data_IF_301253656431
#
_entry.id   IF_301253656431
#
_cell.length_a   1.000
_cell.length_b   1.000
_cell.length_c   1.000
_cell.angle_alpha   90.00
_cell.angle_beta   90.00
_cell.angle_gamma   90.00
#
_symmetry.space_group_name_H-M   'P 1'
#
loop_
_entity.id
_entity.type
_entity.pdbx_description
1 polymer ?
#
# COMPACT_ATOMS: atom_id res chain seq x y z
N UNK A 1 5.07 20.00 -9.82
CA UNK A 1 4.16 19.24 -9.47
C UNK A 1 4.07 19.53 -8.10
N UNK A 2 3.52 19.80 -6.74
CA UNK A 2 4.32 19.69 -5.42
C UNK A 2 3.80 18.47 -4.99
N UNK A 3 4.74 17.93 -4.71
CA UNK A 3 3.72 16.06 -4.27
C UNK A 3 4.16 16.02 -3.39
N UNK A 4 3.37 15.95 -1.98
CA UNK A 4 3.88 16.09 -0.62
C UNK A 4 2.97 14.48 -0.03
N UNK A 5 3.35 14.07 0.70
CA UNK A 5 3.03 12.56 1.27
C UNK A 5 2.99 13.08 2.95
N UNK A 6 1.90 12.96 3.65
CA UNK A 6 1.75 12.95 5.07
C UNK A 6 1.13 11.99 5.62
N UNK A 7 1.26 12.17 7.00
CA UNK A 7 0.72 11.03 7.99
C UNK A 7 -0.74 11.30 8.35
N UNK A 8 -1.72 10.49 8.09
CA UNK A 8 -2.78 9.97 8.37
C UNK A 8 -3.73 10.82 9.43
N UNK A 9 -4.47 12.04 9.49
CA UNK A 9 -5.35 12.87 10.70
C UNK A 9 -6.42 12.30 10.74
N UNK A 10 -6.85 12.64 11.86
CA UNK A 10 -8.80 12.12 12.30
C UNK A 10 -9.47 13.12 11.84
N UNK A 11 -8.99 14.62 11.24
CA UNK A 11 -9.04 15.61 10.39
C UNK A 11 -9.43 15.38 8.70
N UNK A 12 -8.50 14.71 8.34
CA UNK A 12 -7.78 14.00 7.46
C UNK A 12 -7.88 12.93 6.50
N UNK A 13 -9.75 12.51 7.03
CA UNK A 13 -10.08 11.17 6.37
C UNK A 13 -11.23 11.66 5.38
N UNK A 14 -11.09 12.14 4.91
CA UNK A 14 -11.70 13.03 3.43
C UNK A 14 -10.70 12.91 2.19
N UNK A 15 -9.30 13.49 2.85
CA UNK A 15 -8.44 12.85 1.75
C UNK A 15 -7.66 11.45 1.28
N UNK A 16 -8.54 10.76 1.90
CA UNK A 16 -8.64 9.45 1.97
C UNK A 16 -8.82 9.43 0.10
N UNK A 17 -8.24 8.16 -1.18
CA UNK A 17 -8.58 7.84 -2.22
C UNK A 17 -10.36 7.08 -1.85
N UNK A 18 -11.79 7.71 -2.42
CA UNK A 18 -12.61 7.32 -2.74
C UNK A 18 -12.99 6.09 -2.16
N UNK A 19 -12.18 4.90 -2.75
CA UNK A 19 -12.53 3.84 -2.34
C UNK A 19 -11.61 2.90 -1.03
N UNK A 20 -10.58 3.52 -1.00
CA UNK A 20 -9.84 3.38 0.66
C UNK A 20 -10.73 4.43 1.53
N UNK A 21 -11.96 5.04 1.69
CA UNK A 21 -12.46 5.65 2.51
C UNK A 21 -13.34 4.77 2.89
N UNK A 22 -13.92 3.72 1.89
CA UNK A 22 -15.20 2.83 1.97
C UNK A 22 -14.62 1.60 1.97
N UNK A 23 -13.73 1.51 1.27
CA UNK A 23 -12.94 -0.45 1.29
C UNK A 23 -13.10 -0.65 2.97
N UNK A 24 -14.11 -1.63 3.57
CA UNK A 24 -13.91 -1.96 4.62
C UNK A 24 -13.08 -3.48 4.93
N UNK A 25 -12.44 -3.84 3.19
CA UNK A 25 -12.31 -5.43 3.05
C UNK A 25 -10.75 -5.73 4.45
N UNK A 26 -10.23 -5.06 5.15
CA UNK A 26 -9.33 -5.58 5.99
C UNK A 26 -10.03 -5.35 7.20
N UNK A 27 -11.15 -4.13 7.53
CA UNK A 27 -11.47 -4.16 8.94
C UNK A 27 -12.84 -4.94 9.60
N UNK A 28 -13.36 -5.80 8.35
CA UNK A 28 -14.72 -6.22 8.63
C UNK A 28 -14.45 -8.20 8.32
N UNK A 29 -14.85 -9.20 8.94
CA UNK A 29 -15.33 -10.37 8.73
C UNK A 29 -15.96 -10.38 7.43
N UNK A 30 -15.27 -10.91 6.64
CA UNK A 30 -16.68 -11.50 5.35
C UNK A 30 -17.57 -11.97 5.91
N UNK A 31 -17.86 -13.18 6.97
CA UNK A 31 -18.86 -13.25 7.59
C UNK A 31 -19.95 -12.41 7.95
N UNK A 32 -19.89 -11.74 8.62
CA UNK A 32 -20.02 -10.42 9.15
C UNK A 32 -20.38 -9.62 8.32
N UNK A 33 -19.83 -9.00 7.32
CA UNK A 33 -20.01 -8.67 6.21
C UNK A 33 -21.06 -8.58 5.41
N UNK A 34 -21.18 -10.23 5.50
CA UNK A 34 -21.93 -10.76 4.51
C UNK A 34 -23.64 -10.27 4.91
N UNK A 35 -23.69 -10.67 6.11
CA UNK A 35 -24.75 -10.82 6.74
C UNK A 35 -25.52 -9.44 6.99
N UNK A 36 -24.51 -8.47 7.54
CA UNK A 36 -24.80 -6.88 7.69
C UNK A 36 -24.92 -6.18 6.38
N UNK A 37 -24.87 -6.59 4.90
CA UNK A 37 -25.51 -6.36 3.87
C UNK A 37 -26.85 -5.44 3.58
N UNK A 38 -26.64 -3.88 3.57
CA UNK A 38 -27.67 -3.37 3.15
C UNK A 38 -28.22 -2.65 4.40
N UNK A 39 -27.19 -2.81 5.92
CA UNK A 39 -27.42 -2.56 7.09
C UNK A 39 -25.90 -1.60 7.96
N UNK A 40 -25.30 -1.84 7.15
CA UNK A 40 -23.82 -1.20 7.66
C UNK A 40 -23.28 -0.27 6.64
N UNK A 41 -23.07 1.19 6.93
CA UNK A 41 -22.70 2.08 6.33
C UNK A 41 -21.04 1.86 5.86
N UNK A 42 -20.09 0.90 4.98
CA UNK A 42 -18.80 1.13 5.34
C UNK A 42 -18.18 2.33 5.04
N UNK A 43 -18.46 3.46 4.85
CA UNK A 43 -18.05 4.32 4.94
C UNK A 43 -17.99 4.83 6.20
N UNK A 44 -18.89 5.07 7.67
CA UNK A 44 -18.82 5.25 8.69
C UNK A 44 -18.05 3.56 9.48
N UNK A 45 -17.83 2.35 9.08
CA UNK A 45 -17.17 1.15 9.85
C UNK A 45 -15.81 1.62 9.35
N UNK A 46 -15.49 2.40 8.88
CA UNK A 46 -14.12 2.86 7.95
C UNK A 46 -13.71 3.84 8.84
N UNK A 47 -14.69 4.64 8.98
CA UNK A 47 -13.85 6.03 9.86
C UNK A 47 -14.23 5.12 11.71
N UNK A 48 -14.65 4.77 11.83
CA UNK A 48 -14.80 4.04 13.04
C UNK A 48 -13.57 2.83 13.45
N UNK A 49 -13.26 2.28 12.59
CA UNK A 49 -11.82 1.53 12.62
C UNK A 49 -10.41 2.61 12.90
N UNK A 50 -10.61 3.25 11.45
CA UNK A 50 -9.59 4.61 11.51
C UNK A 50 -9.43 5.28 13.17
N UNK A 51 -10.37 5.91 13.29
CA UNK A 51 -10.77 6.39 14.74
C UNK A 51 -9.86 5.68 16.19
N UNK A 52 -10.60 4.45 16.04
CA UNK A 52 -10.22 3.97 17.02
C UNK A 52 -8.60 3.38 16.82
N UNK A 53 -8.06 2.72 15.71
CA UNK A 53 -6.49 2.42 15.64
C UNK A 53 -5.90 3.61 15.77
N UNK A 54 -6.50 5.18 15.71
CA UNK A 54 -5.57 6.50 15.76
C UNK A 54 -5.53 6.46 17.30
N UNK A 55 -6.50 6.51 17.62
CA UNK A 55 -6.95 6.64 19.36
C UNK A 55 -5.89 5.82 20.24
N UNK A 56 -5.64 4.40 19.87
CA UNK A 56 -5.33 3.30 20.61
C UNK A 56 -3.62 3.18 20.23
N UNK A 57 -3.13 3.94 19.22
CA UNK A 57 -2.02 3.34 18.57
C UNK A 57 -1.44 4.54 17.78
N UNK A 58 -2.40 5.38 17.27
CA UNK A 58 -1.22 6.65 16.92
C UNK A 58 -1.74 6.69 15.28
N UNK A 59 -1.08 7.33 14.44
CA UNK A 59 -1.43 7.58 13.04
C UNK A 59 -1.18 6.09 12.19
N UNK A 60 -1.67 5.63 11.23
CA UNK A 60 -2.39 4.51 10.89
C UNK A 60 -2.04 4.69 9.45
N UNK A 61 -1.95 5.70 8.66
CA UNK A 61 -2.11 5.87 7.57
C UNK A 61 -1.10 6.79 6.65
N UNK A 62 -0.52 6.78 5.22
CA UNK A 62 0.45 7.84 4.81
C UNK A 62 -0.90 8.36 3.47
N UNK A 63 -1.24 9.64 3.50
CA UNK A 63 -1.52 10.04 2.83
C UNK A 63 -0.86 11.17 1.94
N UNK A 64 -0.57 10.70 0.44
CA UNK A 64 -0.32 11.70 -0.38
C UNK A 64 -0.83 12.82 -1.34
N UNK A 65 -0.56 13.85 -1.34
CA UNK A 65 -1.04 15.00 -2.14
C UNK A 65 -0.64 15.03 -3.63
N UNK A 66 -0.91 15.56 -4.66
CA UNK A 66 -0.77 16.28 -5.78
C UNK A 66 -1.36 17.35 -5.69
N UNK A 67 -0.76 18.81 -5.73
CA UNK A 67 -1.16 20.07 -6.54
C UNK A 67 -2.46 20.07 -5.26
N UNK A 68 -2.16 19.81 -4.20
CA UNK A 68 -2.93 19.61 -2.84
C UNK A 68 -4.51 18.81 -2.99
N UNK A 69 -4.74 18.02 -4.37
CA UNK A 69 -5.44 17.11 -4.34
C UNK A 69 -5.17 15.75 -3.88
N UNK A 70 -5.98 15.18 -2.94
CA UNK A 70 -5.63 13.53 -3.07
C UNK A 70 -5.26 12.59 -3.89
N UNK A 71 -4.15 11.89 -3.76
CA UNK A 71 -3.14 11.15 -4.74
C UNK A 71 -3.06 10.24 -4.65
N UNK A 72 -2.99 9.11 -3.12
CA UNK A 72 -3.51 8.30 -2.94
C UNK A 72 -2.82 7.84 -1.20
N UNK A 73 -3.11 7.03 -0.66
CA UNK A 73 -3.15 6.37 0.84
C UNK A 73 -2.15 5.11 0.59
N UNK A 74 -0.92 4.86 2.01
CA UNK A 74 -1.10 3.32 2.29
C UNK A 74 -1.63 3.37 4.18
N UNK A 75 -2.69 2.45 4.16
CA UNK A 75 -2.33 2.32 5.74
C UNK A 75 -2.07 1.36 5.94
N UNK A 76 -2.24 0.99 7.58
CA UNK A 76 -1.07 0.02 7.91
C UNK A 76 -1.85 -0.43 9.62
N UNK A 77 -1.76 -1.28 10.18
CA UNK A 77 -2.05 -0.92 11.50
C UNK A 77 -1.29 -2.52 12.54
N UNK A 78 -1.02 -2.34 13.46
CA UNK A 78 -0.74 -3.63 14.20
C UNK A 78 -2.26 -4.79 13.87
N UNK A 79 -1.66 -6.51 13.70
CA UNK A 79 -2.43 -6.91 13.52
C UNK A 79 -3.33 -8.00 14.31
N UNK A 80 -3.28 -7.19 15.40
CA UNK A 80 -4.41 -7.46 16.27
C UNK A 80 -5.66 -6.90 15.91
N UNK A 81 -6.18 -5.76 15.35
CA UNK A 81 -6.98 -4.56 14.86
C UNK A 81 -7.53 -5.15 13.30
N UNK A 82 -6.95 -5.89 13.02
CA UNK A 82 -7.56 -6.73 11.42
C UNK A 82 -8.10 -7.58 11.46
N UNK A 83 -9.32 -7.70 12.02
CA UNK A 83 -9.64 -8.91 11.70
C UNK A 83 -9.75 -10.24 10.64
N UNK A 84 -10.02 -9.56 9.14
CA UNK A 84 -9.08 -10.31 8.01
C UNK A 84 -8.30 -11.26 8.10
N UNK A 85 -7.01 -10.45 8.70
CA UNK A 85 -5.90 -10.71 8.42
C UNK A 85 -5.38 -12.62 8.99
N UNK A 86 -6.50 -12.71 10.38
CA UNK A 86 -6.73 -14.21 10.70
C UNK A 86 -6.84 -15.35 9.81
N UNK A 87 -7.64 -14.82 8.32
CA UNK A 87 -8.61 -15.39 7.58
C UNK A 87 -7.32 -16.24 6.61
N UNK A 88 -6.32 -15.30 6.20
CA UNK A 88 -5.42 -15.75 4.93
C UNK A 88 -5.01 -17.32 5.64
N UNK A 89 -4.60 -18.46 4.54
CA UNK A 89 -3.75 -19.47 4.63
C UNK A 89 -2.04 -19.01 5.33
N UNK A 90 -1.67 -18.07 4.91
CA UNK A 90 -0.21 -17.32 5.26
C UNK A 90 0.09 -17.20 7.20
N UNK A 91 -1.35 -17.17 7.59
CA UNK A 91 -1.19 -16.52 8.64
C UNK A 91 -0.30 -17.56 9.98
N UNK A 92 -0.35 -17.07 10.66
CA UNK A 92 -0.66 -15.51 11.52
C UNK A 92 0.87 -15.00 11.01
N UNK A 93 0.69 -13.18 11.00
CA UNK A 93 1.73 -12.26 11.25
C UNK A 93 2.20 -12.36 12.22
N UNK A 94 3.81 -12.19 11.99
CA UNK A 94 4.88 -12.08 12.73
C UNK A 94 4.20 -11.00 14.23
N UNK A 95 4.51 -11.09 15.53
CA UNK A 95 4.30 -10.61 16.27
C UNK A 95 5.00 -9.34 16.46
N UNK A 96 6.38 -9.02 15.75
CA UNK A 96 6.97 -7.94 15.76
C UNK A 96 7.10 -7.05 14.72
N UNK A 97 5.58 -7.70 13.92
CA UNK A 97 5.42 -6.84 12.43
C UNK A 97 4.27 -6.21 12.69
N UNK A 98 4.05 -4.84 11.90
CA UNK A 98 3.38 -4.23 11.80
C UNK A 98 2.38 -4.53 10.18
N UNK A 99 1.63 -4.62 9.87
CA UNK A 99 0.52 -4.65 9.08
C UNK A 99 0.37 -3.87 7.92
N UNK A 100 0.84 -3.88 6.73
CA UNK A 100 0.50 -2.98 6.03
C UNK A 100 -0.43 -3.84 4.69
N UNK A 101 -1.84 -2.81 4.91
CA UNK A 101 -2.87 -3.63 4.51
C UNK A 101 -3.54 -2.86 3.47
N UNK A 102 -3.31 -1.57 3.26
CA UNK A 102 -3.83 -0.77 2.56
C UNK A 102 -2.44 0.20 1.27
N UNK A 103 -2.30 0.36 0.12
CA UNK A 103 -1.94 0.91 -0.69
C UNK A 103 -2.26 1.02 -2.08
N UNK A 104 -3.26 2.35 -2.07
CA UNK A 104 -3.63 3.17 -3.72
C UNK A 104 -3.05 4.48 -4.12
N UNK A 105 -3.08 4.18 -5.42
CA UNK A 105 -3.26 5.62 -6.21
C UNK A 105 -3.83 6.18 -6.77
N UNK A 106 -4.08 6.88 -6.82
CA UNK A 106 -6.01 7.49 -8.38
C UNK A 106 -4.91 7.50 -8.93
N UNK A 107 -5.89 7.05 -10.39
CA UNK A 107 -5.42 7.97 -11.57
C UNK A 107 -4.66 9.56 -11.73
N UNK A 108 -4.16 10.40 -12.54
CA UNK A 108 -2.76 9.65 -13.15
C UNK A 108 -1.81 9.16 -12.33
N UNK A 109 -1.98 8.99 -11.22
CA UNK A 109 -0.49 9.00 -10.59
C UNK A 109 -0.10 7.35 -10.04
N UNK A 110 -0.92 6.48 -10.61
CA UNK A 110 -0.99 5.14 -10.28
C UNK A 110 0.58 4.81 -10.60
N UNK A 111 1.13 4.41 -12.22
CA UNK A 111 1.65 3.99 -12.39
C UNK A 111 3.11 4.81 -12.57
N UNK A 112 2.91 5.98 -11.58
CA UNK A 112 4.21 6.96 -11.36
C UNK A 112 4.91 6.55 -10.07
N UNK A 113 5.88 6.93 -9.50
CA UNK A 113 6.73 6.76 -7.85
C UNK A 113 5.73 6.68 -6.85
N UNK A 114 4.41 7.22 -7.33
CA UNK A 114 4.08 7.78 -5.69
C UNK A 114 3.62 6.61 -4.95
N UNK A 115 3.00 5.09 -5.65
CA UNK A 115 2.84 4.05 -4.65
C UNK A 115 4.41 3.14 -3.70
N UNK A 116 5.45 4.01 -4.63
CA UNK A 116 7.03 3.25 -3.48
C UNK A 116 7.07 4.96 -2.68
N UNK A 117 6.73 5.98 -3.10
CA UNK A 117 6.88 7.18 -2.28
C UNK A 117 6.06 6.75 -1.11
N UNK A 118 5.38 6.14 -1.04
CA UNK A 118 4.20 5.44 0.12
C UNK A 118 4.83 4.78 0.88
N UNK A 119 4.91 3.86 0.27
CA UNK A 119 5.86 3.08 1.05
C UNK A 119 6.94 3.61 2.25
N UNK A 120 7.61 4.01 1.37
CA UNK A 120 8.68 5.03 1.47
C UNK A 120 8.84 5.68 3.18
N UNK A 121 7.72 6.67 3.04
CA UNK A 121 7.03 7.18 3.68
C UNK A 121 5.92 6.34 5.24
N UNK A 122 5.66 5.13 5.17
CA UNK A 122 5.29 4.35 5.99
C UNK A 122 6.16 3.79 6.79
N UNK A 123 7.64 3.50 6.12
CA UNK A 123 8.91 2.72 6.64
C UNK A 123 9.55 4.12 7.39
N UNK A 124 9.82 5.48 6.94
CA UNK A 124 10.15 6.03 7.86
C UNK A 124 9.40 6.46 9.14
N UNK A 125 8.08 6.23 8.81
CA UNK A 125 7.52 6.05 10.55
C UNK A 125 7.87 5.55 10.89
N UNK A 126 7.33 3.95 10.74
CA UNK A 126 7.84 2.94 11.79
C UNK A 126 9.10 2.55 12.21
N UNK A 127 10.25 3.04 11.44
CA UNK A 127 11.45 3.33 11.74
C UNK A 127 11.91 4.37 13.12
N UNK A 128 10.94 5.47 13.26
CA UNK A 128 10.97 6.35 14.15
C UNK A 128 9.89 5.69 14.92
N UNK A 129 9.08 4.46 14.88
CA UNK A 129 8.65 4.69 16.02
C UNK A 129 9.05 2.68 16.71
N UNK A 130 10.19 2.57 16.09
CA UNK A 130 10.76 1.44 16.42
C UNK A 130 10.24 0.00 16.30
N UNK A 131 9.69 -0.02 15.19
CA UNK A 131 8.80 -1.45 14.38
C UNK A 131 10.06 -1.97 14.11
N UNK A 132 10.14 -2.85 14.16
CA UNK A 132 11.03 -4.48 13.82
C UNK A 132 10.43 -4.50 12.19
N UNK A 133 9.39 -4.77 11.86
CA UNK A 133 9.53 -5.46 10.20
C UNK A 133 7.65 -5.12 10.07
N UNK A 134 7.66 -4.57 8.45
CA UNK A 134 6.59 -4.10 8.05
C UNK A 134 6.00 -5.62 7.34
N UNK A 135 5.07 -6.30 7.31
CA UNK A 135 4.77 -7.45 6.79
C UNK A 135 3.19 -6.98 5.75
N UNK A 136 3.09 -7.91 4.49
CA UNK A 136 1.92 -7.27 3.98
C UNK A 136 1.34 -9.49 3.19
N UNK A 137 -0.01 -8.96 3.41
CA UNK A 137 -0.10 -10.05 2.63
C UNK A 137 -1.04 -9.88 0.96
N UNK A 138 0.29 -10.49 -0.48
CA UNK A 138 0.20 -10.05 -1.32
C UNK A 138 -0.79 -10.53 -1.84
N UNK A 139 -0.97 -10.17 -3.10
CA UNK A 139 -1.81 -11.18 -4.24
C UNK A 139 -1.33 -11.31 -5.34
N UNK A 140 -1.06 -12.82 -6.24
CA UNK A 140 -0.56 -13.21 -7.44
C UNK A 140 -2.14 -13.26 -8.21
N UNK A 141 -2.09 -12.58 -9.20
CA UNK A 141 -3.40 -12.69 -10.41
C UNK A 141 -2.96 -13.83 -11.14
N UNK A 142 -1.92 -14.49 -11.39
CA UNK A 142 -1.49 -15.43 -12.68
C UNK A 142 -2.09 -16.85 -11.61
N UNK A 143 -2.44 -17.89 -12.27
CA UNK A 143 -2.56 -19.41 -11.71
C UNK A 143 -0.93 -19.34 -11.89
N UNK A 144 -0.30 -20.29 -10.85
CA UNK A 144 1.27 -20.70 -10.96
C UNK A 144 0.72 -21.89 -12.86
N UNK A 145 1.77 -21.15 -13.38
CA UNK A 145 1.80 -21.91 -14.49
C UNK A 145 2.16 -23.59 -14.55
N UNK A 146 1.72 -24.11 -14.50
CA UNK A 146 1.90 -25.60 -14.40
C UNK A 146 1.58 -25.98 -15.87
N UNK A 147 3.11 -26.18 -16.57
CA UNK A 147 3.37 -26.33 -18.22
C UNK A 147 2.87 -27.70 -18.17
N UNK A 148 1.36 -27.53 -18.85
CA UNK A 148 0.71 -28.73 -19.48
C UNK A 148 1.52 -28.54 -20.35
N UNK A 149 1.83 -30.32 -20.02
CA UNK A 149 2.34 -31.37 -21.02
C UNK A 149 1.97 -31.09 -22.67
N UNK A 150 2.72 -31.04 -23.41
CA UNK A 150 1.98 -30.77 -24.59
C UNK A 150 1.16 -32.16 -25.53
N UNK A 151 0.54 -32.36 -25.30
CA UNK A 151 -0.59 -33.38 -25.53
C UNK A 151 -2.06 -32.97 -25.56
N UNK A 152 -2.49 -31.79 -26.10
CA UNK A 152 -4.02 -31.27 -26.11
C UNK A 152 -3.59 -29.89 -27.20
N UNK A 153 -3.01 -30.22 -28.81
CA UNK A 153 -3.33 -29.61 -29.82
C UNK A 153 -4.65 -29.93 -29.95
N UNK A 154 -6.09 -29.98 -30.14
CA UNK A 154 -7.31 -30.76 -30.53
C UNK A 154 -8.16 -29.35 -30.10
N UNK A 155 -8.33 -28.55 -31.00
CA UNK A 155 -9.91 -28.09 -31.64
C UNK A 155 -10.72 -27.78 -30.66
N UNK A 156 -11.04 -26.18 -30.68
CA UNK A 156 -12.42 -25.77 -30.85
C UNK A 156 -12.23 -24.32 -31.14
N UNK A 157 -13.09 -24.03 -32.28
CA UNK A 157 -13.00 -22.84 -32.99
C UNK A 157 -12.93 -21.34 -31.76
N UNK A 158 -12.52 -20.14 -32.83
CA UNK A 158 -12.59 -18.39 -32.18
C UNK A 158 -14.33 -18.48 -32.72
N UNK A 159 -15.13 -18.14 -32.10
CA UNK A 159 -16.14 -17.44 -32.21
C UNK A 159 -16.08 -16.17 -31.78
N UNK A 160 -16.11 -14.69 -32.38
CA UNK A 160 -15.75 -13.59 -32.06
C UNK A 160 -16.97 -13.03 -31.01
N UNK A 161 -16.80 -12.76 -29.78
CA UNK A 161 -17.97 -12.35 -29.16
C UNK A 161 -18.10 -10.95 -29.10
N UNK A 162 -19.00 -10.28 -29.83
CA UNK A 162 -19.53 -9.20 -29.80
C UNK A 162 -18.95 -7.87 -28.72
N UNK A 163 -18.16 -7.43 -29.33
CA UNK A 163 -17.21 -6.04 -28.47
C UNK A 163 -18.59 -5.63 -27.53
N UNK A 164 -18.36 -5.59 -26.26
CA UNK A 164 -19.22 -4.71 -25.10
C UNK A 164 -18.45 -3.47 -25.33
N UNK A 165 -19.14 -2.10 -25.16
CA UNK A 165 -18.42 -1.28 -25.16
C UNK A 165 -17.54 -0.92 -23.76
N UNK A 166 -16.11 -0.90 -24.63
CA UNK A 166 -14.89 -0.42 -23.36
C UNK A 166 -15.59 0.45 -22.28
N UNK A 167 -15.85 0.50 -21.33
CA UNK A 167 -16.19 0.65 -19.78
C UNK A 167 -15.12 1.30 -18.97
N UNK A 168 -14.73 2.14 -19.20
CA UNK A 168 -13.24 2.76 -18.55
C UNK A 168 -12.91 1.75 -17.55
N UNK A 169 -11.86 0.68 -17.36
CA UNK A 169 -11.48 0.25 -16.31
C UNK A 169 -11.59 1.19 -15.14
N UNK A 170 -10.75 2.64 -15.37
CA UNK A 170 -10.40 3.47 -14.19
C UNK A 170 -11.45 4.20 -13.49
N UNK A 171 -12.74 4.46 -14.30
CA UNK A 171 -13.94 4.78 -13.18
C UNK A 171 -14.24 4.05 -12.72
N UNK A 172 -14.39 2.50 -13.01
CA UNK A 172 -15.14 1.45 -12.51
C UNK A 172 -14.36 1.57 -10.95
N UNK A 173 -13.29 1.79 -10.45
CA UNK A 173 -12.59 1.09 -9.48
C UNK A 173 -13.28 1.88 -7.91
N UNK A 174 -13.45 3.38 -8.35
CA UNK A 174 -14.27 4.25 -7.00
C UNK A 174 -14.96 3.41 -6.31
N UNK A 175 -16.09 2.86 -7.41
CA UNK A 175 -17.64 2.00 -7.10
C UNK A 175 -17.39 0.85 -6.86
N UNK A 176 -16.25 0.19 -7.31
CA UNK A 176 -15.59 -1.54 -7.50
C UNK A 176 -16.27 -1.87 -6.33
N UNK A 177 -16.93 -3.29 -6.19
CA UNK A 177 -16.97 -3.73 -4.79
C UNK A 177 -15.93 -4.31 -4.12
N UNK A 178 -15.74 -4.37 -2.90
CA UNK A 178 -14.32 -4.78 -2.65
C UNK A 178 -14.24 -6.27 -2.64
N UNK A 179 -13.01 -6.76 -3.49
CA UNK A 179 -12.69 -8.09 -3.70
C UNK A 179 -10.90 -8.10 -3.14
N UNK A 180 -10.56 -9.25 -3.41
CA UNK A 180 -9.08 -9.57 -3.13
C UNK A 180 -8.21 -8.70 -4.39
N UNK A 181 -8.49 -8.71 -5.58
CA UNK A 181 -7.73 -8.66 -6.75
C UNK A 181 -8.14 -6.77 -6.87
N UNK A 182 -8.87 -6.07 -5.88
CA UNK A 182 -9.25 -4.62 -5.84
C UNK A 182 -8.18 -4.26 -5.06
N UNK A 183 -8.50 -4.97 -3.88
CA UNK A 183 -8.44 -4.68 -2.41
C UNK A 183 -6.64 -4.82 -2.05
N UNK A 184 -5.96 -6.02 -2.29
CA UNK A 184 -5.03 -6.56 -1.65
C UNK A 184 -3.79 -6.26 -2.76
N UNK A 185 -2.99 -5.92 -2.10
CA UNK A 185 -1.75 -5.18 -3.03
C UNK A 185 -0.87 -6.56 -3.63
N UNK A 186 -0.17 -5.98 -5.14
CA UNK A 186 0.23 -6.96 -5.69
C UNK A 186 1.14 -7.46 -5.15
N UNK A 187 1.55 -8.75 -5.32
CA UNK A 187 2.79 -9.53 -4.60
C UNK A 187 4.07 -8.90 -5.24
N UNK A 188 3.78 -8.93 -6.88
CA UNK A 188 4.95 -8.63 -7.90
C UNK A 188 5.92 -7.18 -6.71
N UNK A 189 4.47 -6.08 -6.76
CA UNK A 189 5.26 -4.60 -6.93
C UNK A 189 5.78 -4.81 -5.19
N UNK A 190 5.70 -5.35 -4.53
CA UNK A 190 5.32 -5.48 -2.80
C UNK A 190 7.30 -5.88 -2.95
N UNK A 191 7.97 -7.00 -3.61
CA UNK A 191 9.05 -7.65 -3.72
C UNK A 191 10.24 -6.71 -4.55
N UNK A 192 9.36 -6.15 -5.56
CA UNK A 192 10.16 -4.85 -6.10
C UNK A 192 10.23 -3.46 -5.07
N UNK A 193 9.57 -3.40 -4.46
CA UNK A 193 9.77 -2.86 -3.06
C UNK A 193 10.69 -3.09 -1.69
N UNK A 194 11.08 -4.08 -2.11
CA UNK A 194 12.60 -5.00 -1.20
C UNK A 194 11.74 -5.61 0.13
N UNK A 195 10.41 -6.18 -0.57
CA UNK A 195 9.67 -7.32 0.48
C UNK A 195 9.92 -8.69 0.04
N UNK A 196 10.50 -9.43 1.59
CA UNK A 196 10.52 -10.81 0.84
C UNK A 196 9.48 -11.81 1.34
N UNK A 197 9.52 -12.95 0.48
CA UNK A 197 8.49 -14.15 0.82
C UNK A 197 8.70 -14.90 2.17
N UNK A 198 8.23 -14.43 3.07
CA UNK A 198 8.61 -15.39 4.46
C UNK A 198 7.18 -16.83 4.38
N UNK A 199 6.27 -16.44 3.94
CA UNK A 199 5.27 -17.79 3.97
C UNK A 199 4.74 -17.64 2.45
N UNK A 200 5.28 -18.50 1.79
CA UNK A 200 4.96 -18.70 0.07
C UNK A 200 3.70 -19.72 0.04
N UNK A 201 2.97 -18.98 -0.90
CA UNK A 201 1.43 -19.51 -1.40
C UNK A 201 1.15 -18.87 -2.87
N UNK A 202 0.54 -19.71 -3.66
CA UNK A 202 0.54 -19.24 -5.01
C UNK A 202 -0.34 -18.02 -4.99
N UNK A 203 -1.60 -17.81 -4.57
CA UNK A 203 -2.45 -16.68 -4.53
C UNK A 203 -2.11 -16.16 -3.46
N UNK A 204 -1.98 -16.37 -2.09
CA UNK A 204 -1.95 -15.31 -1.26
C UNK A 204 -0.71 -15.13 -0.09
N UNK A 205 0.82 -15.29 -1.00
CA UNK A 205 1.79 -14.94 0.00
C UNK A 205 1.92 -13.66 0.62
N UNK A 206 2.66 -14.20 2.08
CA UNK A 206 3.09 -12.94 3.41
C UNK A 206 4.61 -12.82 3.06
N UNK A 207 4.64 -11.33 2.57
CA UNK A 207 6.07 -11.02 2.43
C UNK A 207 6.05 -9.96 3.86
N UNK A 208 7.41 -9.69 3.86
CA UNK A 208 7.98 -9.05 5.52
C UNK A 208 9.48 -8.01 4.37
N UNK A 209 8.86 -7.14 5.01
CA UNK A 209 10.64 -5.84 5.09
C UNK A 209 11.20 -5.67 6.41
N UNK A 210 11.78 -6.19 6.79
CA UNK A 210 12.52 -5.85 7.99
C UNK A 210 13.04 -4.10 8.07
N UNK A 211 12.59 -3.45 8.90
CA UNK A 211 13.04 -2.22 8.93
C UNK A 211 14.23 -1.66 9.78
N UNK A 212 14.68 -2.46 10.71
CA UNK A 212 15.79 -2.58 11.51
C UNK A 212 16.91 -3.55 11.69
N UNK A 213 17.26 -3.45 9.70
CA UNK A 213 18.28 -3.94 9.62
C UNK A 213 19.66 -2.74 9.43
N UNK A 214 20.41 -3.17 10.16
CA UNK A 214 21.82 -2.17 10.55
C UNK A 214 22.71 -1.45 9.41
N UNK A 215 22.16 -1.76 7.83
CA UNK A 215 23.01 -1.36 6.72
C UNK A 215 22.36 -0.41 5.52
N UNK A 216 21.48 0.62 6.22
CA UNK A 216 20.78 1.43 4.65
C UNK A 216 21.21 3.21 5.63
N UNK A 217 20.42 2.99 6.80
CA UNK A 217 20.51 4.48 7.65
C UNK A 217 21.36 5.31 7.74
N UNK A 218 22.73 4.76 8.16
CA UNK A 218 23.85 5.28 8.29
C UNK A 218 24.64 5.82 6.84
N UNK A 219 24.52 4.93 5.62
CA UNK A 219 24.61 5.05 4.61
C UNK A 219 23.83 6.34 3.60
N UNK A 220 22.76 6.84 3.76
CA UNK A 220 21.84 7.65 3.56
C UNK A 220 21.76 8.74 3.93
N UNK A 221 22.18 8.72 5.93
CA UNK A 221 22.18 9.70 6.59
C UNK A 221 23.66 10.66 5.78
N UNK A 222 24.75 9.61 5.85
CA UNK A 222 26.24 10.15 5.52
C UNK A 222 25.94 10.81 4.55
N UNK A 223 25.86 10.29 2.96
CA UNK A 223 25.11 10.71 2.03
C UNK A 223 24.43 12.09 1.90
N UNK A 224 23.48 12.10 2.91
CA UNK A 224 22.40 13.08 2.88
C UNK A 224 23.61 14.56 3.83
N UNK A 225 24.46 13.99 4.63
CA UNK A 225 25.03 15.08 5.47
C UNK A 225 26.30 15.76 4.22
N UNK A 226 26.75 15.11 3.46
CA UNK A 226 27.64 14.92 2.63
C UNK A 226 27.25 16.08 1.69
N UNK A 227 25.95 15.65 0.19
CA UNK A 227 24.93 16.76 0.46
C UNK A 227 25.20 18.14 0.84
N UNK A 228 24.85 18.45 2.06
CA UNK A 228 24.49 19.57 2.77
C UNK A 228 25.80 20.08 2.92
N UNK A 229 26.97 19.86 3.17
CA UNK A 229 28.62 19.39 3.26
C UNK A 229 29.47 20.14 2.08
N UNK A 230 28.91 19.86 0.99
CA UNK A 230 28.77 19.68 -0.40
C UNK A 230 28.10 21.08 -0.63
N UNK A 231 27.20 21.20 -0.45
CA UNK A 231 26.20 22.93 -0.75
C UNK A 231 26.59 23.94 0.32
N UNK A 232 27.04 23.79 1.08
CA UNK A 232 27.80 25.10 2.00
C UNK A 232 28.80 25.22 1.26
N UNK A 233 30.23 24.50 1.10
CA UNK A 233 31.16 24.69 0.51
C UNK A 233 30.95 25.53 -1.03
N UNK A 234 30.18 25.09 -2.07
CA UNK A 234 29.90 25.38 -3.00
C UNK A 234 29.33 27.28 -3.13
N UNK A 235 28.88 27.62 -1.80
CA UNK A 235 27.87 29.19 -1.31
C UNK A 235 29.01 29.74 -0.74
N UNK A 236 30.48 29.99 -1.14
CA UNK A 236 30.99 30.82 -0.75
C UNK A 236 31.85 31.73 -2.11
N UNK A 237 30.86 32.83 -2.30
CA UNK A 237 31.53 33.82 -2.97
C UNK A 237 32.21 34.56 -2.33
N UNK A 238 33.83 34.53 -2.99
CA UNK A 238 34.67 35.33 -3.48
C UNK A 238 34.13 37.00 -2.91
N UNK A 239 35.15 37.53 -1.66
CA UNK A 239 35.08 38.62 -1.38
C UNK A 239 36.06 39.32 -2.19
N UNK A 240 35.28 39.95 -3.44
CA UNK A 240 36.05 40.80 -4.51
C UNK A 240 36.24 42.31 -3.54
N UNK A 241 37.84 42.50 -3.46
CA UNK A 241 37.89 43.80 -2.92
C UNK A 241 37.72 44.93 -3.48
N UNK A 242 36.67 46.02 -3.00
CA UNK A 242 36.81 47.32 -3.48
C UNK A 242 38.30 47.96 -3.42
N UNK A 243 38.83 48.59 -4.26
CA UNK A 243 39.77 49.82 -3.60
C UNK A 243 40.30 50.42 -5.19
#
# INVERSE_FOLDING_TARGET
MSTSVTALTLGGLDMLPAHARRCVFWEMDPAIAADCRGFSDPVFEKEAWLSTVMLEWGSCGQVASVDGAAAGCALYAPPRVVPRAGLFPTSPVSPDAILLTTLRAEFPHRDTDLPHRLIQAVVADLVRRGVRALEAFGIRLAPPATALTERAAGSMRLLERIDSPQRDPLASRATAECSPETCMIDADFLEDCGFEVIAPHHRFPRLRLELNSDHGWKEDVERALDQLLAAASMSAPTRAGAR
#
